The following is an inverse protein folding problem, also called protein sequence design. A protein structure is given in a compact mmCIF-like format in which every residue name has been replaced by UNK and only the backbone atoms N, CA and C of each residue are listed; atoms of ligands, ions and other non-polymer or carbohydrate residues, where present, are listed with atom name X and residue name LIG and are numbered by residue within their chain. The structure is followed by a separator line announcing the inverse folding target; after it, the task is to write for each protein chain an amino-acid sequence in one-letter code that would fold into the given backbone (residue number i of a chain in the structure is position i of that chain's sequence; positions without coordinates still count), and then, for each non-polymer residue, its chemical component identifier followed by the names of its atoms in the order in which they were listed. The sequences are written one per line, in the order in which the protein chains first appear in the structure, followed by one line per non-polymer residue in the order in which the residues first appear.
data_IF_078796224095
#
_entry.id   IF_078796224095
#
_cell.length_a   1.000
_cell.length_b   1.000
_cell.length_c   1.000
_cell.angle_alpha   90.00
_cell.angle_beta   90.00
_cell.angle_gamma   90.00
#
_symmetry.space_group_name_H-M   'P 1'
#
loop_
_entity.id
_entity.type
_entity.pdbx_description
1 polymer ?
#
# COMPACT_ATOMS: atom_id res chain seq x y z
N UNK A 1 7.16 13.42 -19.41
CA UNK A 1 6.27 13.53 -18.05
C UNK A 1 7.41 14.10 -17.01
N UNK A 2 6.90 15.04 -16.20
CA UNK A 2 7.95 15.56 -15.48
C UNK A 2 7.16 15.34 -14.23
N UNK A 3 7.37 14.43 -13.12
CA UNK A 3 7.35 14.15 -11.75
C UNK A 3 7.32 15.04 -10.79
N UNK A 4 6.83 16.51 -10.57
CA UNK A 4 7.13 17.17 -9.12
C UNK A 4 7.66 16.42 -8.50
N UNK A 5 8.90 16.94 -7.81
CA UNK A 5 9.74 16.59 -6.64
C UNK A 5 8.51 16.35 -5.57
N UNK A 6 7.77 17.05 -5.27
CA UNK A 6 6.76 17.02 -4.10
C UNK A 6 6.23 15.80 -3.89
N UNK A 7 5.86 15.16 -5.48
CA UNK A 7 5.32 13.82 -5.38
C UNK A 7 6.30 12.52 -4.49
N UNK A 8 7.49 12.59 -5.24
CA UNK A 8 8.37 11.38 -4.87
C UNK A 8 8.77 11.78 -3.18
N UNK A 9 8.61 13.15 -2.46
CA UNK A 9 8.41 13.39 -1.19
C UNK A 9 7.29 12.65 -0.52
N UNK A 10 5.81 13.04 -0.85
CA UNK A 10 4.91 12.72 -0.70
C UNK A 10 4.28 11.17 -0.77
N UNK A 11 5.28 10.25 -1.52
CA UNK A 11 5.19 8.76 -1.63
C UNK A 11 5.98 8.36 -0.44
N UNK A 12 7.31 8.88 -0.53
CA UNK A 12 8.57 8.30 0.54
C UNK A 12 7.82 8.90 1.82
N UNK A 13 7.40 9.73 2.24
CA UNK A 13 6.54 10.42 3.40
C UNK A 13 5.24 9.27 4.18
N UNK A 14 4.45 9.09 2.66
CA UNK A 14 3.67 7.99 3.24
C UNK A 14 4.23 6.50 3.07
N UNK A 15 5.46 6.17 3.23
CA UNK A 15 5.52 4.59 2.93
C UNK A 15 6.33 4.55 4.34
N UNK A 16 7.10 5.69 4.93
CA UNK A 16 7.90 5.79 6.08
C UNK A 16 6.47 5.96 6.90
N UNK A 17 5.64 7.01 6.99
CA UNK A 17 4.11 6.60 7.50
C UNK A 17 3.91 5.63 8.07
N UNK A 18 3.86 4.60 7.13
CA UNK A 18 3.20 3.48 7.24
C UNK A 18 4.02 2.02 7.78
N UNK A 19 5.66 2.46 7.52
CA UNK A 19 6.16 1.44 8.61
C UNK A 19 6.38 1.99 10.30
N UNK A 20 6.16 3.23 10.13
CA UNK A 20 6.17 4.00 10.96
C UNK A 20 4.34 3.14 11.86
N UNK A 21 3.53 3.13 11.35
CA UNK A 21 2.65 2.78 12.00
C UNK A 21 2.59 1.14 12.16
N UNK A 22 3.00 0.53 11.40
CA UNK A 22 3.15 -1.37 11.60
C UNK A 22 4.32 -1.54 12.97
N UNK A 23 5.13 -0.79 13.05
CA UNK A 23 6.00 -1.11 14.18
C UNK A 23 4.92 -0.48 15.11
N UNK A 24 4.44 1.04 15.61
CA UNK A 24 3.80 0.94 16.62
C UNK A 24 2.10 0.21 16.73
N UNK A 25 1.75 -0.38 16.01
CA UNK A 25 0.20 -1.12 15.87
C UNK A 25 0.47 -2.49 16.02
N UNK A 26 1.71 -3.26 15.48
CA UNK A 26 1.71 -4.37 14.99
C UNK A 26 2.71 -4.53 16.10
N UNK A 27 4.04 -4.38 16.55
CA UNK A 27 5.11 -4.83 17.42
C UNK A 27 4.70 -4.61 19.33
N UNK A 28 3.90 -3.94 19.47
CA UNK A 28 3.23 -3.72 21.11
C UNK A 28 3.29 -4.73 21.81
N UNK A 29 2.29 -5.63 21.41
CA UNK A 29 2.09 -7.02 22.19
C UNK A 29 2.75 -8.31 21.51
N UNK A 30 3.28 -9.40 21.67
CA UNK A 30 3.43 -10.36 21.19
C UNK A 30 2.07 -11.26 21.76
N UNK A 31 1.54 -11.35 20.82
CA UNK A 31 0.31 -12.42 20.62
C UNK A 31 0.34 -13.28 19.46
N UNK A 32 -0.26 -14.50 19.54
CA UNK A 32 -0.37 -14.76 18.45
C UNK A 32 -1.49 -14.38 17.47
N UNK A 33 -1.23 -13.84 16.13
CA UNK A 33 -2.34 -13.54 15.56
C UNK A 33 -3.54 -14.21 15.44
N UNK A 34 -5.07 -13.92 15.44
CA UNK A 34 -5.97 -14.78 15.58
C UNK A 34 -6.30 -14.54 14.08
N UNK A 35 -6.78 -15.75 13.87
CA UNK A 35 -7.38 -15.67 11.69
C UNK A 35 -7.79 -14.28 11.66
N UNK A 36 -8.90 -13.62 12.62
CA UNK A 36 -9.96 -12.46 12.17
C UNK A 36 -9.06 -11.46 12.33
N UNK A 37 -7.88 -11.43 13.06
CA UNK A 37 -7.11 -10.10 13.14
C UNK A 37 -5.81 -9.83 12.02
N UNK A 38 -5.60 -11.31 11.54
CA UNK A 38 -4.66 -11.59 10.20
C UNK A 38 -5.71 -10.90 9.32
N UNK A 39 -6.75 -11.47 8.96
CA UNK A 39 -7.28 -10.81 7.97
C UNK A 39 -8.06 -9.21 7.62
N UNK A 40 -8.24 -9.04 8.71
CA UNK A 40 -8.40 -7.23 9.02
C UNK A 40 -6.98 -6.83 8.70
N UNK A 41 -6.15 -6.83 9.14
CA UNK A 41 -4.75 -6.48 8.52
C UNK A 41 -4.56 -6.92 7.29
N UNK A 42 -4.93 -7.72 6.73
CA UNK A 42 -4.51 -7.88 5.23
C UNK A 42 -5.60 -7.28 4.27
N UNK A 43 -6.75 -7.34 4.99
CA UNK A 43 -7.69 -6.32 3.86
C UNK A 43 -7.47 -4.96 3.95
N UNK A 44 -7.26 -4.27 5.35
CA UNK A 44 -6.64 -2.88 5.39
C UNK A 44 -5.73 -2.47 4.41
N UNK A 45 -4.40 -2.93 4.59
CA UNK A 45 -3.34 -2.83 3.71
C UNK A 45 -3.45 -2.93 2.10
N UNK A 46 -4.62 -4.18 1.87
CA UNK A 46 -5.07 -3.76 0.26
C UNK A 46 -6.10 -3.19 0.10
N UNK A 47 -6.83 -2.69 0.97
CA UNK A 47 -7.72 -1.65 0.57
C UNK A 47 -6.86 -0.28 0.66
N UNK A 48 -5.97 -0.11 1.45
CA UNK A 48 -5.22 1.21 0.84
C UNK A 48 -4.02 1.26 -0.46
N UNK A 49 -3.67 0.30 -0.87
CA UNK A 49 -3.08 -0.65 -2.10
C UNK A 49 -4.10 -0.10 -3.01
N UNK A 50 -4.89 -0.36 -3.49
CA UNK A 50 -6.51 -0.10 -3.90
C UNK A 50 -6.95 1.56 -3.81
N UNK A 51 -7.13 2.14 -2.86
CA UNK A 51 -7.03 3.73 -2.88
C UNK A 51 -5.59 4.32 -3.92
N UNK A 52 -4.73 3.94 -3.92
CA UNK A 52 -3.44 4.65 -3.97
C UNK A 52 -3.32 4.12 -5.66
N UNK A 53 -3.54 3.45 -5.89
CA UNK A 53 -3.89 3.03 -7.42
C UNK A 53 -5.24 3.43 -7.81
N UNK A 54 -6.08 3.23 -7.22
CA UNK A 54 -7.29 4.08 -8.45
C UNK A 54 -6.96 6.17 -8.06
N UNK A 55 -6.11 6.40 -6.96
CA UNK A 55 -5.81 7.71 -7.03
C UNK A 55 -4.41 7.87 -8.40
N UNK A 56 -3.42 7.13 -8.52
CA UNK A 56 -3.33 7.10 -9.70
C UNK A 56 -3.99 6.77 -11.03
N UNK A 57 -4.18 6.45 -11.09
CA UNK A 57 -5.64 6.28 -12.36
C UNK A 57 -6.59 7.51 -12.55
N UNK A 58 -6.41 8.18 -11.46
CA UNK A 58 -7.58 9.60 -11.85
C UNK A 58 -6.66 10.81 -12.03
N UNK A 59 -5.28 10.52 -11.11
CA UNK A 59 -4.52 12.05 -11.65
C UNK A 59 -3.82 11.39 -12.59
N UNK A 60 -3.13 10.77 -13.39
CA UNK A 60 -2.16 10.26 -14.64
C UNK A 60 -2.59 9.49 -15.19
N UNK A 61 -4.17 8.50 -15.30
CA UNK A 61 -4.77 8.33 -16.17
C UNK A 61 -4.82 6.80 -16.49
N UNK A 62 -5.42 6.15 -16.97
CA UNK A 62 -5.75 4.54 -17.11
C UNK A 62 -4.58 3.70 -17.23
N UNK A 63 -3.53 3.77 -18.06
CA UNK A 63 -2.52 3.21 -18.54
C UNK A 63 -1.51 3.56 -17.04
N UNK A 64 -1.12 4.83 -16.49
CA UNK A 64 -0.51 4.44 -15.54
C UNK A 64 -1.07 3.47 -14.17
N UNK A 65 -2.38 3.85 -13.35
CA UNK A 65 -3.15 2.97 -13.22
C UNK A 65 -2.54 1.14 -13.28
N UNK A 66 -3.25 1.24 -14.52
CA UNK A 66 -2.75 -0.40 -15.02
C UNK A 66 -1.92 -0.69 -14.56
N UNK A 67 -0.80 0.07 -14.86
CA UNK A 67 0.75 -0.28 -15.04
C UNK A 67 0.86 -1.22 -13.33
N UNK A 68 0.42 0.14 -12.26
CA UNK A 68 0.47 0.02 -10.98
C UNK A 68 -0.24 -1.32 -10.42
N UNK A 69 -1.57 -1.20 -10.73
CA UNK A 69 -2.27 -2.47 -10.47
C UNK A 69 -1.52 -3.76 -10.90
N UNK A 70 -1.42 -4.12 -12.59
CA UNK A 70 -0.25 -5.26 -13.02
C UNK A 70 1.07 -5.71 -11.88
N UNK A 71 1.42 -4.39 -11.62
CA UNK A 71 2.58 -5.28 -10.71
C UNK A 71 1.86 -5.49 -9.24
N UNK A 72 1.22 -4.76 -8.80
CA UNK A 72 0.79 -5.14 -7.54
C UNK A 72 -0.24 -6.80 -7.52
N UNK A 73 -0.84 -7.15 -8.39
CA UNK A 73 -1.48 -8.55 -8.72
C UNK A 73 -0.10 -9.43 -9.02
N UNK A 74 0.88 -9.22 -9.40
CA UNK A 74 2.18 -9.90 -9.57
C UNK A 74 2.70 -10.36 -8.43
N UNK A 75 3.30 -8.86 -7.56
CA UNK A 75 3.86 -9.32 -6.51
C UNK A 75 3.00 -10.10 -5.23
N UNK A 76 1.47 -9.69 -5.34
CA UNK A 76 0.77 -10.45 -4.27
C UNK A 76 1.00 -11.78 -4.81
N UNK A 77 0.34 -12.24 -6.20
CA UNK A 77 0.59 -13.65 -6.32
C UNK A 77 1.91 -14.29 -6.34
N UNK A 78 3.00 -13.49 -5.95
CA UNK A 78 4.32 -14.25 -5.59
C UNK A 78 4.92 -14.29 -4.32
N UNK A 79 3.55 -13.69 -3.31
CA UNK A 79 4.06 -13.49 -1.98
C UNK A 79 3.02 -15.03 -1.06
N UNK A 80 2.84 -16.19 -1.60
CA UNK A 80 2.22 -17.43 -1.32
C UNK A 80 3.39 -18.08 -0.75
#
# INVERSE_FOLDING_TARGET
MHVPLWVWLATVAGIIALFVFDFFSHVRKPHEPSFKEAAAWSCAYIALALVFGAGLWLVWGAQRGAEYFAGFITEKSLSV
#
